data_IF_844528008258
#
_entry.id   IF_844528008258
#
_cell.length_a   1.000
_cell.length_b   1.000
_cell.length_c   1.000
_cell.angle_alpha   90.00
_cell.angle_beta   90.00
_cell.angle_gamma   90.00
#
_symmetry.space_group_name_H-M   'P 1'
#
loop_
_entity.id
_entity.type
_entity.pdbx_description
1 polymer ?
#
# COMPACT_ATOMS: atom_id res chain seq x y z
N UNK A 1 12.20 23.43 38.40
CA UNK A 1 12.18 23.66 36.83
C UNK A 1 12.69 22.27 36.01
N UNK A 2 11.51 21.58 35.66
CA UNK A 2 11.40 20.18 34.97
C UNK A 2 12.37 20.40 33.73
N UNK A 3 13.49 20.23 33.31
CA UNK A 3 14.38 20.02 32.03
C UNK A 3 13.23 19.12 31.14
N UNK A 4 11.91 20.08 30.72
CA UNK A 4 11.12 18.86 29.18
C UNK A 4 12.16 18.66 28.16
N UNK A 5 12.51 17.15 28.35
CA UNK A 5 13.01 16.32 27.51
C UNK A 5 12.37 16.66 26.03
N UNK A 6 12.90 16.85 25.02
CA UNK A 6 12.56 17.28 23.78
C UNK A 6 12.40 15.59 23.34
N UNK A 7 11.16 15.39 23.24
CA UNK A 7 10.75 13.93 22.66
C UNK A 7 11.57 14.20 21.26
N UNK A 8 12.55 13.64 20.28
CA UNK A 8 12.55 13.20 19.44
C UNK A 8 11.18 12.60 18.32
N UNK A 9 11.18 14.03 17.65
CA UNK A 9 9.58 14.00 17.06
C UNK A 9 10.29 13.43 15.92
N UNK A 10 9.69 12.10 15.04
CA UNK A 10 9.89 12.11 13.84
C UNK A 10 9.48 13.14 12.63
N UNK A 11 10.49 13.17 11.89
CA UNK A 11 10.78 14.50 10.96
C UNK A 11 9.47 14.36 9.84
N UNK A 12 8.59 14.82 9.82
CA UNK A 12 7.87 14.91 8.50
C UNK A 12 8.26 13.84 7.23
N UNK A 13 7.29 13.44 6.47
CA UNK A 13 7.36 12.80 5.25
C UNK A 13 8.11 13.54 4.33
N UNK A 14 7.64 14.84 4.30
CA UNK A 14 8.37 15.59 3.36
C UNK A 14 9.61 16.60 3.70
N UNK A 15 9.95 16.55 4.85
CA UNK A 15 11.03 16.93 5.77
C UNK A 15 11.84 15.64 5.08
N UNK A 16 11.54 14.50 5.26
CA UNK A 16 12.20 13.65 5.20
C UNK A 16 13.03 13.55 3.78
N UNK A 17 11.61 13.59 2.90
CA UNK A 17 11.82 13.52 1.30
C UNK A 17 12.84 14.87 0.73
N UNK A 18 12.64 15.87 1.69
CA UNK A 18 13.90 16.74 1.26
C UNK A 18 14.76 17.06 1.85
N UNK A 19 14.86 16.41 2.49
CA UNK A 19 16.52 15.89 3.22
C UNK A 19 17.21 14.82 2.21
N UNK A 20 16.84 14.11 2.05
CA UNK A 20 17.19 13.16 1.02
C UNK A 20 17.33 13.68 -0.58
N UNK A 21 16.54 14.67 -0.98
CA UNK A 21 16.91 15.59 -2.08
C UNK A 21 18.04 15.98 -1.96
N UNK A 22 18.65 16.73 -0.49
CA UNK A 22 19.15 17.68 -0.74
C UNK A 22 21.10 16.82 -0.60
N UNK A 23 20.69 15.89 0.50
CA UNK A 23 21.73 14.91 0.98
C UNK A 23 22.35 14.01 -0.88
N UNK A 24 21.04 14.07 -1.89
CA UNK A 24 21.44 13.22 -3.46
C UNK A 24 22.45 14.39 -3.99
N UNK A 25 21.51 15.69 -3.98
CA UNK A 25 22.12 17.05 -4.55
C UNK A 25 23.78 17.02 -4.22
N UNK A 26 23.83 17.61 -2.45
CA UNK A 26 25.41 17.27 -2.17
C UNK A 26 26.68 16.01 -2.84
N UNK A 27 25.67 15.35 -2.71
CA UNK A 27 26.64 13.84 -3.37
C UNK A 27 27.10 13.96 -4.98
N UNK A 28 26.09 14.63 -5.37
CA UNK A 28 26.86 15.48 -6.66
C UNK A 28 28.35 15.79 -7.09
N UNK A 29 28.66 16.60 -5.99
CA UNK A 29 29.40 17.34 -5.87
C UNK A 29 31.00 16.58 -5.69
N UNK A 30 30.74 15.20 -4.58
CA UNK A 30 31.40 14.75 -3.82
C UNK A 30 31.56 13.34 -4.89
N UNK A 31 30.62 12.57 -5.28
CA UNK A 31 30.70 11.45 -6.40
C UNK A 31 31.36 11.42 -7.39
N UNK A 32 32.30 11.12 -8.20
CA UNK A 32 32.45 11.41 -9.31
C UNK A 32 31.65 10.49 -10.35
N UNK A 33 31.29 11.26 -11.39
CA UNK A 33 30.29 10.98 -12.34
C UNK A 33 30.92 10.02 -13.06
N UNK A 34 30.91 8.63 -13.32
CA UNK A 34 31.08 7.85 -13.79
C UNK A 34 30.03 6.69 -14.57
N UNK A 35 30.34 6.39 -16.03
CA UNK A 35 29.51 5.32 -16.33
C UNK A 35 29.62 4.08 -17.27
N UNK A 36 29.26 2.61 -17.38
CA UNK A 36 29.81 1.44 -17.94
C UNK A 36 28.92 1.71 -19.17
N UNK A 37 30.05 1.39 -20.65
CA UNK A 37 30.01 1.41 -21.64
C UNK A 37 28.34 0.23 -21.71
N UNK A 38 27.29 0.45 -22.15
CA UNK A 38 26.21 -0.52 -22.57
C UNK A 38 25.99 -0.93 -24.00
N UNK A 39 25.81 -2.52 -23.36
CA UNK A 39 25.87 -3.27 -24.49
C UNK A 39 24.59 -4.31 -24.64
N UNK A 40 24.11 -4.57 -25.88
CA UNK A 40 23.24 -5.07 -26.36
C UNK A 40 23.42 -6.85 -26.13
N UNK A 41 23.03 -7.51 -24.86
CA UNK A 41 23.30 -8.86 -24.92
C UNK A 41 22.22 -9.28 -25.61
N UNK A 42 23.03 -9.60 -26.69
CA UNK A 42 21.90 -11.14 -28.22
C UNK A 42 21.41 -12.43 -27.26
N UNK A 43 21.42 -12.79 -26.49
CA UNK A 43 20.77 -13.88 -25.62
C UNK A 43 19.37 -13.12 -24.81
N UNK A 44 19.62 -12.06 -24.48
CA UNK A 44 18.24 -11.40 -23.46
C UNK A 44 17.75 -10.15 -24.58
N UNK A 45 17.82 -9.56 -25.64
CA UNK A 45 18.18 -8.32 -26.45
C UNK A 45 17.82 -7.16 -24.68
N UNK A 46 18.20 -7.36 -24.11
CA UNK A 46 18.52 -6.14 -23.09
C UNK A 46 19.93 -5.39 -22.96
N UNK A 47 19.69 -4.11 -22.98
CA UNK A 47 21.22 -3.10 -22.78
C UNK A 47 21.52 -3.31 -21.03
N UNK A 48 22.48 -3.86 -21.06
CA UNK A 48 23.60 -4.27 -20.00
C UNK A 48 24.86 -3.43 -19.89
N UNK A 49 25.04 -3.05 -18.62
CA UNK A 49 26.64 -2.75 -18.24
C UNK A 49 27.81 -3.82 -19.09
N UNK A 50 28.15 -3.30 -19.77
CA UNK A 50 29.25 -4.16 -20.21
C UNK A 50 30.04 -4.31 -18.92
N UNK A 51 30.94 -5.62 -18.38
CA UNK A 51 31.92 -5.39 -17.36
C UNK A 51 33.16 -5.05 -17.55
N UNK A 52 33.76 -4.13 -16.48
CA UNK A 52 35.11 -3.69 -16.34
C UNK A 52 35.55 -2.87 -17.92
N UNK A 53 33.90 -2.11 -18.13
CA UNK A 53 33.98 -0.70 -19.36
C UNK A 53 33.83 0.48 -18.53
N UNK A 54 33.99 0.61 -16.70
CA UNK A 54 33.82 1.78 -16.05
C UNK A 54 34.92 2.71 -16.56
N UNK A 55 34.21 3.82 -16.89
CA UNK A 55 34.94 4.98 -17.07
C UNK A 55 33.89 6.40 -16.54
N UNK A 56 35.11 7.48 -16.51
CA UNK A 56 34.30 8.62 -15.75
C UNK A 56 34.03 9.39 -16.78
N UNK A 57 33.12 10.07 -16.52
CA UNK A 57 32.69 11.07 -17.52
C UNK A 57 32.30 12.80 -16.94
N UNK A 58 32.22 13.60 -18.18
CA UNK A 58 32.30 15.07 -17.37
C UNK A 58 31.29 15.21 -16.14
N UNK A 59 31.35 15.97 -15.52
CA UNK A 59 31.02 15.75 -13.74
C UNK A 59 29.74 17.29 -14.03
N UNK A 60 28.39 16.82 -13.59
CA UNK A 60 27.28 17.57 -14.15
C UNK A 60 26.67 17.87 -12.80
N UNK A 61 27.01 18.32 -11.52
CA UNK A 61 26.48 18.50 -9.94
C UNK A 61 25.28 19.22 -10.64
N UNK A 62 24.54 18.76 -9.42
CA UNK A 62 23.23 19.76 -9.60
C UNK A 62 23.25 21.00 -8.55
N UNK A 63 23.14 21.77 -9.59
CA UNK A 63 23.11 23.14 -8.69
C UNK A 63 21.99 23.33 -8.19
N UNK A 64 22.27 24.70 -7.09
CA UNK A 64 20.99 25.30 -6.25
C UNK A 64 19.69 25.20 -6.73
N UNK A 65 19.68 25.95 -7.92
CA UNK A 65 18.32 26.35 -8.51
C UNK A 65 17.85 24.73 -9.56
N UNK A 66 18.64 24.02 -10.05
CA UNK A 66 18.20 22.98 -10.44
C UNK A 66 18.11 21.79 -9.25
N UNK A 67 18.33 22.31 -8.04
CA UNK A 67 17.71 21.21 -6.87
C UNK A 67 15.86 21.58 -7.07
N UNK A 68 15.59 22.57 -6.77
CA UNK A 68 14.42 22.97 -7.11
C UNK A 68 13.05 22.71 -8.11
N UNK A 69 14.17 23.03 -9.63
CA UNK A 69 13.77 22.52 -10.67
C UNK A 69 13.31 20.85 -10.71
N UNK A 70 14.19 20.13 -9.73
CA UNK A 70 14.11 19.18 -10.25
C UNK A 70 12.98 18.09 -9.32
N UNK A 71 12.59 19.07 -8.27
CA UNK A 71 11.36 19.12 -7.78
C UNK A 71 10.51 19.08 -8.63
N UNK A 72 10.06 20.10 -9.01
CA UNK A 72 9.06 20.48 -10.03
C UNK A 72 8.60 19.29 -10.96
N UNK A 73 9.73 18.83 -11.91
CA UNK A 73 10.12 17.31 -12.65
C UNK A 73 9.82 16.34 -12.30
N UNK A 74 10.29 16.08 -11.32
CA UNK A 74 9.43 14.96 -10.17
C UNK A 74 8.17 14.60 -10.06
N UNK A 75 7.58 15.88 -9.52
CA UNK A 75 6.13 16.09 -9.53
C UNK A 75 4.92 16.06 -11.20
N UNK A 76 6.19 16.39 -12.17
CA UNK A 76 5.38 16.25 -13.29
C UNK A 76 5.62 14.66 -13.70
N UNK A 77 6.40 14.23 -13.54
CA UNK A 77 6.85 12.46 -13.56
C UNK A 77 5.55 11.45 -12.91
N UNK A 78 5.65 12.28 -11.61
CA UNK A 78 4.46 11.09 -11.23
C UNK A 78 2.99 12.05 -11.01
N UNK A 79 2.91 12.91 -11.90
CA UNK A 79 1.52 13.63 -12.56
C UNK A 79 0.02 12.64 -12.79
N UNK A 80 0.28 11.55 -13.37
CA UNK A 80 -0.35 10.55 -13.80
C UNK A 80 -0.77 9.52 -12.38
N UNK A 81 0.24 9.80 -11.34
CA UNK A 81 -0.03 8.95 -9.78
C UNK A 81 -0.87 9.59 -9.06
N UNK A 82 -0.76 11.29 -9.22
CA UNK A 82 -1.30 12.16 -8.23
C UNK A 82 -2.83 12.54 -9.19
N UNK A 83 -3.39 12.39 -9.71
CA UNK A 83 -4.48 12.75 -10.57
C UNK A 83 -5.08 11.29 -10.69
N UNK A 84 -4.38 9.95 -10.42
CA UNK A 84 -5.48 8.79 -10.24
C UNK A 84 -5.77 9.34 -8.84
N UNK A 85 -5.19 9.14 -7.70
CA UNK A 85 -5.66 9.50 -6.24
C UNK A 85 -6.14 10.32 -6.18
N UNK A 86 -6.29 11.06 -6.54
CA UNK A 86 -7.57 12.62 -6.36
C UNK A 86 -8.83 11.90 -7.00
N UNK A 87 -8.91 11.48 -8.41
CA UNK A 87 -10.14 10.72 -8.80
C UNK A 87 -10.41 9.24 -8.39
N UNK A 88 -9.53 8.75 -7.84
CA UNK A 88 -10.12 7.22 -6.89
C UNK A 88 -10.92 8.15 -5.48
N UNK A 89 -9.86 8.95 -4.76
CA UNK A 89 -10.53 9.32 -3.18
C UNK A 89 -11.63 10.37 -3.73
N UNK A 90 -11.82 10.88 -4.56
CA UNK A 90 -13.48 11.72 -5.31
C UNK A 90 -14.23 10.75 -5.39
N UNK A 91 -14.16 9.93 -5.79
CA UNK A 91 -15.26 8.31 -6.73
C UNK A 91 -15.82 8.05 -5.43
N UNK A 92 -14.66 7.63 -4.58
CA UNK A 92 -14.86 6.56 -3.14
C UNK A 92 -16.07 7.33 -2.29
N UNK A 93 -15.60 9.03 -1.96
CA UNK A 93 -16.21 10.03 -1.75
C UNK A 93 -17.41 10.32 -1.98
N UNK A 94 -17.75 10.17 -3.17
CA UNK A 94 -18.97 10.18 -3.72
C UNK A 94 -20.13 8.65 -3.39
N UNK A 95 -19.25 7.48 -3.57
CA UNK A 95 -20.16 6.51 -2.97
C UNK A 95 -20.64 6.38 -1.60
N UNK A 96 -20.20 6.78 -0.61
CA UNK A 96 -20.37 6.77 0.99
C UNK A 96 -21.34 8.40 0.75
N UNK A 97 -20.55 9.06 -0.04
CA UNK A 97 -22.12 10.42 -0.06
C UNK A 97 -23.31 10.03 -0.23
N UNK A 98 -23.35 9.04 -1.57
CA UNK A 98 -24.86 8.96 -2.20
C UNK A 98 -25.39 7.30 -1.66
N UNK A 99 -24.77 6.73 -0.40
CA UNK A 99 -25.54 5.78 0.43
C UNK A 99 -25.38 4.65 -0.30
N UNK A 100 -24.53 4.48 -1.51
CA UNK A 100 -24.76 3.22 -2.04
C UNK A 100 -24.01 2.57 -1.21
N UNK A 101 -23.37 2.62 -0.78
CA UNK A 101 -22.18 2.17 -0.27
C UNK A 101 -22.74 1.25 1.56
N UNK A 102 -23.60 2.05 2.01
CA UNK A 102 -24.38 1.71 2.95
C UNK A 102 -25.42 0.71 2.46
N UNK A 103 -26.01 0.39 1.07
CA UNK A 103 -26.72 -0.15 0.82
C UNK A 103 -26.08 -1.62 0.33
N UNK A 104 -25.30 -1.46 -0.06
CA UNK A 104 -23.95 -2.48 -0.67
C UNK A 104 -23.67 -3.39 0.75
N UNK A 105 -23.04 -2.72 1.86
CA UNK A 105 -22.83 -3.46 2.58
C UNK A 105 -24.40 -4.10 3.97
N UNK A 106 -25.23 -3.49 3.75
CA UNK A 106 -27.00 -4.10 4.32
C UNK A 106 -26.65 -5.30 3.36
N UNK A 107 -26.61 -5.21 2.48
CA UNK A 107 -27.39 -6.45 1.52
C UNK A 107 -25.95 -7.81 1.31
N UNK A 108 -24.55 -7.24 2.17
CA UNK A 108 -23.70 -8.25 2.40
C UNK A 108 -24.02 -8.92 3.54
N UNK A 109 -24.08 -8.02 4.56
CA UNK A 109 -24.81 -8.52 5.84
C UNK A 109 -25.79 -9.58 5.93
N UNK A 110 -27.07 -9.60 4.75
CA UNK A 110 -27.87 -9.98 4.58
C UNK A 110 -27.45 -11.98 4.47
N UNK A 111 -26.63 -11.36 3.11
CA UNK A 111 -25.76 -12.56 2.31
C UNK A 111 -25.46 -13.69 2.66
N UNK A 112 -24.45 -12.66 3.67
CA UNK A 112 -23.47 -13.61 4.98
C UNK A 112 -24.13 -13.89 6.00
N UNK A 113 -25.08 -13.65 7.02
CA UNK A 113 -26.15 -14.31 7.87
C UNK A 113 -25.96 -15.63 8.14
N UNK A 114 -25.36 -15.99 9.43
CA UNK A 114 -24.80 -16.97 9.50
C UNK A 114 -23.80 -17.48 8.67
N UNK A 115 -22.85 -16.89 8.19
CA UNK A 115 -21.39 -17.41 7.70
C UNK A 115 -20.35 -16.27 8.16
N UNK A 116 -20.26 -16.03 9.14
CA UNK A 116 -19.76 -14.57 9.56
C UNK A 116 -17.67 -14.90 9.06
N UNK A 117 -17.37 -16.48 9.43
CA UNK A 117 -16.27 -16.76 9.58
C UNK A 117 -15.65 -16.82 8.15
N UNK A 118 -16.88 -16.99 7.05
CA UNK A 118 -16.32 -16.61 5.74
C UNK A 118 -16.08 -15.25 5.30
N UNK A 119 -16.58 -14.29 6.00
CA UNK A 119 -16.30 -12.92 5.39
C UNK A 119 -14.83 -12.45 5.70
N UNK A 120 -14.16 -12.91 6.05
CA UNK A 120 -13.07 -12.76 6.72
C UNK A 120 -11.66 -12.86 5.33
N UNK A 121 -12.04 -14.37 5.38
CA UNK A 121 -11.12 -15.06 4.00
C UNK A 121 -11.86 -14.33 2.70
N UNK A 122 -12.72 -14.97 2.33
CA UNK A 122 -13.39 -13.69 1.57
C UNK A 122 -12.74 -12.27 0.91
N UNK A 123 -13.46 -11.75 2.00
CA UNK A 123 -12.92 -10.42 1.76
C UNK A 123 -11.63 -9.84 1.75
N UNK A 124 -10.28 -10.55 2.42
CA UNK A 124 -9.02 -10.33 2.31
C UNK A 124 -8.28 -10.75 1.06
N UNK A 125 -9.27 -12.21 0.38
CA UNK A 125 -8.27 -12.46 -0.90
C UNK A 125 -9.24 -11.24 -2.06
N UNK A 126 -10.32 -10.90 -1.81
CA UNK A 126 -10.45 -9.76 -2.95
C UNK A 126 -9.42 -8.47 -2.89
N UNK A 127 -9.64 -8.14 -1.52
CA UNK A 127 -8.82 -7.18 -1.66
C UNK A 127 -6.93 -7.25 -1.87
N UNK A 128 -6.26 -7.98 -0.84
CA UNK A 128 -5.23 -8.81 -1.97
C UNK A 128 -5.23 -8.97 -3.28
N UNK A 129 -5.97 -9.50 -3.82
CA UNK A 129 -6.13 -9.69 -5.12
C UNK A 129 -5.88 -8.24 -5.94
N UNK A 130 -6.41 -7.28 -5.57
CA UNK A 130 -6.89 -5.72 -5.58
C UNK A 130 -5.30 -5.15 -5.36
N UNK A 131 -4.82 -5.34 -4.41
CA UNK A 131 -3.68 -4.45 -3.78
C UNK A 131 -2.20 -5.35 -4.82
N UNK A 132 -2.39 -6.85 -4.93
CA UNK A 132 -1.53 -7.48 -5.76
C UNK A 132 -1.30 -6.91 -7.39
N UNK A 133 -2.84 -6.92 -8.09
CA UNK A 133 -2.71 -6.61 -9.41
C UNK A 133 -2.74 -4.81 -9.76
N UNK A 134 -3.62 -4.37 -9.23
CA UNK A 134 -3.65 -2.69 -9.90
C UNK A 134 -3.07 -1.69 -8.47
N UNK A 135 -2.50 -2.55 -7.53
CA UNK A 135 -1.97 -2.05 -6.20
C UNK A 135 -2.82 -0.91 -5.45
N UNK A 136 -3.92 -1.14 -5.09
CA UNK A 136 -5.07 -0.34 -4.51
C UNK A 136 -4.95 0.20 -3.07
N UNK A 137 -3.58 0.59 -2.63
CA UNK A 137 -3.31 0.68 -1.35
C UNK A 137 -3.96 2.02 -0.95
N UNK A 138 -4.53 3.35 -1.71
CA UNK A 138 -4.81 4.52 -1.10
C UNK A 138 -6.57 4.23 -1.15
N UNK A 139 -6.97 3.70 -1.76
CA UNK A 139 -8.37 3.16 -1.71
C UNK A 139 -8.62 2.70 -0.57
N UNK A 140 -7.74 1.78 0.35
CA UNK A 140 -8.27 1.44 1.59
C UNK A 140 -8.85 2.12 2.60
N UNK A 141 -7.78 3.41 2.56
CA UNK A 141 -8.18 4.16 3.47
C UNK A 141 -9.48 5.05 4.03
N UNK A 142 -10.06 4.67 2.90
CA UNK A 142 -11.85 4.83 3.00
C UNK A 142 -12.67 3.87 2.99
N UNK A 143 -11.89 2.85 2.64
CA UNK A 143 -12.61 1.55 3.09
C UNK A 143 -12.54 0.40 4.45
N UNK A 144 -11.34 0.84 5.11
CA UNK A 144 -11.66 0.78 6.62
C UNK A 144 -12.30 1.11 7.47
N UNK A 145 -13.06 2.55 7.78
CA UNK A 145 -14.16 2.95 8.47
C UNK A 145 -15.29 1.73 8.35
N UNK A 146 -15.73 1.25 7.27
CA UNK A 146 -16.56 0.74 6.84
C UNK A 146 -16.97 -0.79 7.54
N UNK A 147 -15.18 -1.73 6.72
CA UNK A 147 -15.25 -2.84 7.31
C UNK A 147 -15.09 -2.80 8.53
N UNK A 148 -14.43 -1.60 9.66
CA UNK A 148 -14.48 -1.57 10.36
C UNK A 148 -15.74 -2.01 11.19
N UNK A 149 -16.92 -1.26 11.10
CA UNK A 149 -18.26 -1.13 11.59
C UNK A 149 -18.77 -2.12 11.09
N UNK A 150 -18.39 -2.65 9.80
CA UNK A 150 -19.33 -4.03 9.71
C UNK A 150 -18.50 -5.37 11.08
N UNK A 151 -17.71 -5.78 10.92
CA UNK A 151 -17.19 -6.31 12.00
C UNK A 151 -17.69 -6.07 13.26
N UNK A 152 -17.40 -5.04 13.83
CA UNK A 152 -18.40 -4.65 15.37
C UNK A 152 -20.21 -5.24 14.79
N UNK A 153 -20.75 -4.89 14.03
CA UNK A 153 -21.69 -5.04 13.48
C UNK A 153 -22.05 -6.85 13.75
N UNK A 154 -21.07 -7.65 13.36
CA UNK A 154 -20.71 -9.14 13.01
C UNK A 154 -20.12 -9.56 14.57
N UNK A 155 -20.24 -8.71 15.68
CA UNK A 155 -19.65 -9.15 17.13
C UNK A 155 -17.89 -9.42 16.84
N UNK A 156 -17.34 -8.75 16.06
CA UNK A 156 -15.36 -8.95 15.99
C UNK A 156 -15.21 -7.16 16.44
N UNK A 157 -14.08 -7.32 16.87
CA UNK A 157 -13.59 -5.84 16.98
C UNK A 157 -13.33 -5.25 15.73
N UNK A 158 -12.67 -4.24 15.91
CA UNK A 158 -12.58 -2.66 15.09
C UNK A 158 -10.93 -3.85 14.36
N UNK A 159 -10.04 -4.10 14.79
CA UNK A 159 -9.13 -5.02 14.39
C UNK A 159 -9.28 -6.17 12.91
N UNK A 160 -9.95 -6.51 13.69
CA UNK A 160 -10.53 -7.42 12.78
C UNK A 160 -11.26 -6.73 11.45
N UNK A 161 -11.68 -5.70 11.23
CA UNK A 161 -12.37 -5.26 10.24
C UNK A 161 -11.12 -4.15 9.13
N UNK A 162 -9.88 -3.85 10.05
CA UNK A 162 -8.79 -2.99 9.87
C UNK A 162 -8.11 -3.68 9.11
N UNK A 163 -8.22 -5.55 9.92
CA UNK A 163 -7.08 -6.49 9.16
C UNK A 163 -7.91 -7.10 7.86
N UNK A 164 -9.25 -6.62 7.72
CA UNK A 164 -9.82 -7.24 6.52
C UNK A 164 -9.58 -6.55 5.43
N UNK A 165 -9.08 -5.19 5.60
CA UNK A 165 -8.91 -4.36 4.38
C UNK A 165 -7.37 -3.90 4.27
N UNK A 166 -6.79 -3.37 5.04
CA UNK A 166 -5.54 -2.87 5.63
C UNK A 166 -4.65 -4.26 5.31
N UNK A 167 -5.09 -5.03 6.03
CA UNK A 167 -3.34 -6.01 6.61
C UNK A 167 -3.60 -6.91 4.88
N UNK A 168 -5.39 -7.36 4.36
CA UNK A 168 -4.78 -7.95 3.34
C UNK A 168 -4.34 -7.00 1.89
N UNK A 169 -4.34 -5.31 1.84
CA UNK A 169 -4.35 -5.28 0.64
C UNK A 169 -2.36 -5.12 0.76
N UNK A 170 -2.05 -4.30 2.48
CA UNK A 170 -0.89 -4.67 2.28
C UNK A 170 0.57 -5.85 2.05
N UNK A 171 -0.61 -6.91 2.31
CA UNK A 171 0.21 -8.32 2.20
C UNK A 171 -0.19 -8.38 0.45
N UNK A 172 -1.05 -8.22 -0.29
CA UNK A 172 -0.87 -8.35 -1.67
C UNK A 172 -0.31 -7.10 -2.27
N UNK A 173 0.12 -6.17 -1.81
CA UNK A 173 0.62 -5.03 -2.90
C UNK A 173 2.39 -5.70 -1.98
N UNK A 174 2.60 -6.29 -1.31
CA UNK A 174 3.60 -7.15 -0.51
C UNK A 174 4.21 -7.86 -1.97
N UNK A 175 3.11 -8.40 -2.25
CA UNK A 175 3.54 -9.90 -3.56
C UNK A 175 3.75 -9.55 -4.74
N UNK A 176 2.67 -8.11 -5.01
CA UNK A 176 2.93 -7.32 -6.86
C UNK A 176 2.70 -8.46 -7.52
N UNK A 177 1.87 -9.61 -7.66
CA UNK A 177 1.61 -10.43 -8.62
C UNK A 177 1.99 -9.53 -10.53
N UNK A 178 1.17 -8.84 -10.50
CA UNK A 178 1.58 -7.69 -11.57
C UNK A 178 0.50 -5.98 -11.29
N UNK A 179 1.42 -5.82 -10.19
CA UNK A 179 1.00 -4.13 -10.26
C UNK A 179 2.06 -3.51 -10.67
N UNK A 180 1.29 -2.51 -11.18
CA UNK A 180 2.13 -1.38 -12.23
C UNK A 180 3.04 -0.26 -11.37
N UNK A 181 2.39 0.19 -10.10
CA UNK A 181 3.17 0.71 -9.46
C UNK A 181 4.60 0.30 -8.82
N UNK A 182 4.81 -0.69 -8.97
CA UNK A 182 5.86 -1.81 -8.34
C UNK A 182 6.89 -2.26 -9.39
N UNK A 183 6.32 -3.52 -9.32
CA UNK A 183 6.77 -4.00 -10.49
C UNK A 183 6.80 -3.72 -11.90
N UNK A 184 6.17 -3.18 -12.34
CA UNK A 184 5.62 -3.09 -13.45
C UNK A 184 6.84 -1.99 -14.02
N UNK A 185 6.84 -1.01 -13.33
CA UNK A 185 7.85 0.14 -13.32
C UNK A 185 9.54 -0.45 -12.82
N UNK A 186 9.72 -1.15 -12.48
CA UNK A 186 10.81 -2.13 -11.90
C UNK A 186 11.14 -2.81 -12.98
N UNK A 187 10.27 -3.54 -13.99
CA UNK A 187 10.62 -4.92 -15.14
C UNK A 187 11.21 -3.52 -16.40
N UNK A 188 10.27 -2.15 -16.00
CA UNK A 188 10.56 -1.54 -17.38
C UNK A 188 11.59 -0.70 -17.14
N UNK A 189 12.47 -0.36 -15.79
CA UNK A 189 13.95 0.07 -15.57
C UNK A 189 14.75 -1.07 -16.21
N UNK A 190 14.59 -1.99 -15.22
CA UNK A 190 15.27 -3.49 -15.62
C UNK A 190 15.37 -4.23 -16.88
N UNK A 191 15.14 -3.72 -18.45
CA UNK A 191 14.14 -3.65 -19.27
C UNK A 191 14.08 -5.80 -19.55
N UNK A 192 13.78 -6.09 -18.26
CA UNK A 192 12.59 -7.29 -18.16
C UNK A 192 11.34 -7.22 -18.98
N UNK A 193 10.91 -8.45 -19.40
CA UNK A 193 9.37 -9.14 -20.21
C UNK A 193 9.03 -8.73 -18.81
N UNK A 194 7.64 -8.14 -20.07
CA UNK A 194 6.43 -8.04 -18.83
C UNK A 194 6.17 -8.89 -17.97
N UNK A 195 5.57 -9.37 -16.79
CA UNK A 195 5.16 -10.29 -16.35
C UNK A 195 5.86 -11.37 -15.84
N UNK A 196 7.48 -11.16 -16.06
CA UNK A 196 8.36 -12.30 -15.64
C UNK A 196 8.91 -12.63 -14.52
N UNK A 197 8.66 -13.63 -14.13
CA UNK A 197 8.67 -14.14 -13.34
C UNK A 197 7.32 -14.51 -12.58
N UNK A 198 6.12 -14.16 -13.10
CA UNK A 198 4.66 -14.16 -12.45
C UNK A 198 4.80 -15.60 -11.44
N UNK A 199 4.85 -16.47 -11.88
CA UNK A 199 4.27 -17.83 -11.43
C UNK A 199 5.18 -17.85 -10.04
N UNK A 200 6.36 -16.99 -9.82
CA UNK A 200 6.66 -17.03 -8.28
C UNK A 200 5.93 -16.37 -7.63
N UNK A 201 5.65 -15.39 -8.32
CA UNK A 201 4.90 -14.10 -7.29
C UNK A 201 3.68 -14.78 -6.78
N UNK A 202 3.33 -15.05 -7.71
CA UNK A 202 1.47 -16.38 -7.41
C UNK A 202 1.81 -16.77 -6.02
N UNK A 203 3.12 -17.68 -6.08
CA UNK A 203 3.07 -18.63 -4.91
C UNK A 203 3.30 -17.78 -3.73
N UNK A 204 4.28 -16.37 -3.66
CA UNK A 204 4.45 -15.47 -2.60
C UNK A 204 3.14 -15.16 -2.33
N UNK A 205 2.39 -14.72 -2.65
CA UNK A 205 0.63 -14.02 -2.88
C UNK A 205 -0.13 -14.97 -2.21
N UNK A 206 0.23 -16.50 -2.64
CA UNK A 206 -0.84 -17.33 -2.02
C UNK A 206 0.02 -17.29 -0.07
N UNK A 207 1.34 -17.97 -0.24
CA UNK A 207 1.87 -18.09 0.94
C UNK A 207 1.42 -16.52 2.12
N UNK A 208 1.85 -15.02 1.39
CA UNK A 208 1.32 -14.62 2.71
C UNK A 208 0.25 -14.30 2.73
N UNK A 209 -0.83 -14.39 1.66
CA UNK A 209 -2.51 -14.22 1.91
C UNK A 209 -2.95 -15.34 2.96
N UNK A 210 -2.39 -16.34 2.57
CA UNK A 210 -2.78 -17.33 3.44
C UNK A 210 -2.16 -17.41 5.45
N UNK A 211 -1.39 -17.10 5.05
CA UNK A 211 -0.64 -16.56 6.15
C UNK A 211 -1.57 -15.49 7.22
N UNK A 212 -1.77 -14.82 6.14
CA UNK A 212 -2.69 -13.28 6.48
C UNK A 212 -4.22 -13.74 7.70
N UNK A 213 -4.44 -14.56 6.30
CA UNK A 213 -5.79 -14.82 6.30
C UNK A 213 -5.86 -15.70 7.44
N UNK A 214 -4.98 -16.93 7.80
CA UNK A 214 -5.10 -17.36 8.69
C UNK A 214 -4.70 -16.91 10.34
N UNK A 215 -3.84 -15.83 10.51
CA UNK A 215 -3.79 -14.91 11.50
C UNK A 215 -4.43 -14.53 11.89
N UNK A 216 -5.32 -13.29 10.98
CA UNK A 216 -6.56 -12.65 11.55
C UNK A 216 -7.57 -13.76 11.83
N UNK A 217 -7.97 -15.19 11.29
CA UNK A 217 -9.33 -15.72 11.45
C UNK A 217 -8.41 -15.90 12.67
N UNK A 218 -7.51 -16.20 13.23
CA UNK A 218 -7.19 -17.05 14.58
C UNK A 218 -7.33 -15.55 15.74
N UNK A 219 -6.66 -14.62 15.54
CA UNK A 219 -7.75 -13.29 16.20
C UNK A 219 -9.07 -13.35 16.19
N UNK A 220 -9.66 -13.07 14.92
CA UNK A 220 -11.04 -13.04 14.94
C UNK A 220 -12.00 -14.11 15.91
N UNK A 221 -11.26 -15.40 16.28
CA UNK A 221 -11.89 -16.43 16.33
C UNK A 221 -11.79 -16.32 18.28
N UNK A 222 -10.70 -15.69 18.81
CA UNK A 222 -10.37 -15.18 20.07
C UNK A 222 -11.46 -14.30 20.28
N UNK A 223 -11.32 -13.74 19.64
CA UNK A 223 -12.32 -12.28 20.19
C UNK A 223 -13.70 -12.65 20.17
N UNK A 224 -14.00 -13.43 19.03
CA UNK A 224 -15.44 -13.87 19.31
C UNK A 224 -15.99 -14.63 20.18
N UNK A 225 -14.81 -15.12 20.95
CA UNK A 225 -15.41 -16.19 22.28
C UNK A 225 -15.06 -15.69 23.45
N UNK A 226 -14.23 -14.55 23.90
CA UNK A 226 -13.96 -13.44 24.68
C UNK A 226 -13.64 -12.79 24.40
N UNK A 227 -14.66 -11.52 24.44
CA UNK A 227 -14.70 -10.27 23.95
C UNK A 227 -13.21 -9.09 24.65
N UNK A 228 -13.02 -9.62 25.82
CA UNK A 228 -11.87 -9.20 26.64
C UNK A 228 -10.24 -9.27 26.24
N UNK A 229 -10.20 -10.59 25.07
CA UNK A 229 -8.94 -10.25 24.37
C UNK A 229 -9.21 -9.80 23.41
N UNK A 230 -9.80 -8.49 22.92
CA UNK A 230 -9.49 -7.53 22.25
C UNK A 230 -8.18 -6.61 22.60
N UNK A 231 -7.44 -6.74 21.54
CA UNK A 231 -6.32 -5.57 21.87
C UNK A 231 -7.12 -3.91 22.45
N UNK A 232 -8.11 -4.26 21.43
CA UNK A 232 -9.07 -2.52 21.53
C UNK A 232 -10.29 -2.32 22.62
N UNK A 233 -10.14 -3.63 23.71
CA UNK A 233 -11.29 -3.68 24.50
C UNK A 233 -11.95 -2.25 24.86
N UNK A 234 -10.73 -1.98 25.38
CA UNK A 234 -11.23 -0.57 26.15
C UNK A 234 -11.14 0.73 25.24
N UNK A 235 -11.38 0.62 24.07
CA UNK A 235 -11.31 1.19 22.79
C UNK A 235 -12.91 1.52 22.45
N UNK A 236 -13.32 2.98 22.95
CA UNK A 236 -14.53 2.91 22.49
C UNK A 236 -14.84 3.51 21.35
N UNK A 237 -15.74 2.71 19.93
CA UNK A 237 -15.79 2.86 18.54
C UNK A 237 -17.47 3.51 18.49
N UNK A 238 -18.32 4.03 19.15
CA UNK A 238 -19.26 3.99 19.36
C UNK A 238 -20.03 4.84 18.10
N UNK A 239 -19.27 5.92 17.30
CA UNK A 239 -19.78 6.37 15.92
C UNK A 239 -19.22 5.42 14.42
N UNK A 240 -18.64 4.61 14.99
CA UNK A 240 -18.52 3.53 13.59
C UNK A 240 -18.73 1.97 13.95
N UNK A 241 -19.61 2.09 14.79
CA UNK A 241 -20.62 1.31 15.20
C UNK A 241 -21.63 1.09 14.42
N UNK A 242 -22.08 0.60 13.29
CA UNK A 242 -23.27 0.65 12.40
C UNK A 242 -24.20 0.20 13.34
N UNK A 243 -25.44 0.75 13.77
CA UNK A 243 -26.65 0.31 14.83
C UNK A 243 -27.14 -0.76 14.30
N UNK A 244 -27.79 -1.68 14.95
CA UNK A 244 -28.29 -3.07 14.76
C UNK A 244 -29.56 -2.85 14.58
N UNK A 245 -30.14 -1.90 14.82
CA UNK A 245 -31.42 -1.64 14.89
C UNK A 245 -31.73 -0.76 13.66
N UNK A 246 -30.81 -0.27 13.14
CA UNK A 246 -30.91 -0.18 11.58
C UNK A 246 -30.69 -0.81 10.62
N UNK A 247 -30.50 -2.50 10.93
CA UNK A 247 -30.74 -3.42 10.34
C UNK A 247 -32.02 -4.08 9.94
N UNK A 248 -32.76 -4.21 10.87
CA UNK A 248 -34.01 -4.38 10.70
C UNK A 248 -35.14 -4.00 9.99
#
# INVERSE_FOLDING_TARGET
MDKVKRQFKFPHTYVILFMVIIIATAATYFIPAGEFDRVVNEATGRTVAAAGTYHRVEQSPVGLFDLFINVQKGMISAANIIFFIFFAYGYVYMIIKTGAFHGAINKLLIIMKGKENLVIPIFMLVFGICGSTFGMFEETYGLIPVFVGLAIAMGYDAIVGMSVVGLAVATGFASATINPFTVGIAQGIAELPLFSGLSFRIVVFIAFMGLAIWYTMRYASKVKKDPKLSLVYDVDFGEMAIDKDKLA
#
